data_IF_556007059318
#
_entry.id   IF_556007059318
#
_cell.length_a   1.000
_cell.length_b   1.000
_cell.length_c   1.000
_cell.angle_alpha   90.00
_cell.angle_beta   90.00
_cell.angle_gamma   90.00
#
_symmetry.space_group_name_H-M   'P 1'
#
loop_
_entity.id
_entity.type
_entity.pdbx_description
1 polymer ?
#
# COMPACT_ATOMS: atom_id res chain seq x y z
N UNK A 1 -2.33 -51.88 17.04
CA UNK A 1 -1.48 -50.73 16.08
C UNK A 1 -2.46 -50.05 15.49
N UNK A 2 -1.83 -49.02 15.06
CA UNK A 2 -1.13 -48.44 14.93
C UNK A 2 -1.29 -47.14 14.32
N UNK A 3 -0.95 -45.90 15.30
CA UNK A 3 -1.31 -44.32 14.93
C UNK A 3 0.10 -43.92 14.06
N UNK A 4 -0.64 -43.01 13.30
CA UNK A 4 0.17 -42.20 12.05
C UNK A 4 -0.81 -41.35 12.17
N UNK A 5 -1.51 -39.83 12.20
CA UNK A 5 0.22 -38.83 12.50
C UNK A 5 -0.02 -38.67 11.04
N UNK A 6 0.08 -37.13 10.53
CA UNK A 6 0.15 -37.02 9.49
C UNK A 6 -0.32 -35.09 9.62
N UNK A 7 -0.03 -34.31 10.19
CA UNK A 7 -0.25 -33.27 10.16
C UNK A 7 0.46 -32.28 9.02
N UNK A 8 -0.65 -31.38 8.59
CA UNK A 8 -0.53 -29.93 8.13
C UNK A 8 -1.65 -29.22 8.45
N UNK A 9 -1.90 -28.08 9.95
CA UNK A 9 -0.97 -27.01 9.98
C UNK A 9 -2.08 -26.20 9.73
N UNK A 10 -2.72 -25.51 10.82
CA UNK A 10 -3.83 -24.51 10.50
C UNK A 10 -2.94 -23.64 9.81
N UNK A 11 -4.01 -22.68 8.94
CA UNK A 11 -3.74 -21.10 8.30
C UNK A 11 -5.41 -20.75 9.55
N UNK A 12 -5.08 -20.87 10.69
CA UNK A 12 -5.71 -19.94 11.20
C UNK A 12 -4.85 -19.02 11.79
N UNK A 13 -5.07 -17.44 11.84
CA UNK A 13 -4.83 -16.01 12.30
C UNK A 13 -3.03 -16.33 11.97
N UNK A 14 -3.08 -15.29 10.80
CA UNK A 14 -2.61 -13.67 10.74
C UNK A 14 -3.12 -12.93 10.18
N UNK A 15 -3.86 -12.50 9.34
CA UNK A 15 -4.86 -11.08 9.07
C UNK A 15 -3.26 -10.38 8.70
N UNK A 16 -2.65 -10.18 7.52
CA UNK A 16 -1.24 -8.77 7.57
C UNK A 16 -1.82 -7.58 7.42
N UNK A 17 -1.82 -7.69 9.34
CA UNK A 17 -2.47 -6.16 9.46
C UNK A 17 -1.19 -5.35 8.81
N UNK A 18 -1.58 -4.70 7.81
CA UNK A 18 -0.91 -3.32 7.03
C UNK A 18 -0.61 -2.61 8.07
N UNK A 19 0.06 -2.93 8.91
CA UNK A 19 0.44 -1.11 9.87
C UNK A 19 -0.68 -0.68 10.65
N UNK A 20 -1.81 -1.03 11.51
CA UNK A 20 -2.64 -0.83 11.83
C UNK A 20 -2.15 1.14 12.81
N UNK A 21 -0.81 0.83 12.50
CA UNK A 21 -0.97 2.23 12.98
C UNK A 21 0.24 3.15 12.04
N UNK A 22 0.35 2.91 11.09
CA UNK A 22 0.92 3.52 9.91
C UNK A 22 0.04 3.92 9.07
N UNK A 23 -1.09 3.03 8.61
CA UNK A 23 -2.16 3.50 7.85
C UNK A 23 -2.94 5.17 8.11
N UNK A 24 -3.34 5.27 9.55
CA UNK A 24 -3.92 6.24 10.31
C UNK A 24 -3.06 7.36 9.75
N UNK A 25 -1.62 7.55 10.06
CA UNK A 25 -1.03 8.66 9.94
C UNK A 25 -0.35 8.89 9.06
N UNK A 26 -0.71 8.35 7.92
CA UNK A 26 -0.29 8.05 6.83
C UNK A 26 -0.94 9.05 5.81
N UNK A 27 -2.30 9.62 6.42
CA UNK A 27 -3.40 10.73 5.56
C UNK A 27 -2.60 11.67 5.02
N UNK A 28 -3.18 12.05 3.82
CA UNK A 28 -2.94 13.42 3.50
C UNK A 28 -4.15 13.55 2.44
N UNK A 29 -5.06 14.88 3.01
CA UNK A 29 -5.98 15.39 1.77
C UNK A 29 -5.71 16.86 1.39
N UNK A 30 -6.13 16.99 0.18
CA UNK A 30 -6.11 18.25 -0.64
C UNK A 30 -7.59 18.58 -1.37
N UNK A 31 -7.48 19.61 -1.86
CA UNK A 31 -8.89 19.72 -2.42
C UNK A 31 -9.37 18.34 -3.88
N UNK A 32 -8.51 17.91 -4.51
CA UNK A 32 -9.04 17.09 -5.26
C UNK A 32 -8.08 15.59 -5.23
N UNK A 33 -6.88 15.49 -4.33
CA UNK A 33 -6.16 14.04 -4.32
C UNK A 33 -6.29 14.29 -2.73
N UNK A 34 -5.80 12.16 -2.46
CA UNK A 34 -6.06 11.93 -1.05
C UNK A 34 -5.05 10.63 -1.02
N UNK A 35 -3.94 10.30 -0.25
CA UNK A 35 -3.31 9.72 -0.03
C UNK A 35 -4.41 8.33 0.66
N UNK A 36 -4.45 7.13 0.19
CA UNK A 36 -5.40 6.19 1.10
C UNK A 36 -4.29 4.77 1.46
N UNK A 37 -4.47 4.18 3.03
CA UNK A 37 -3.35 3.11 2.69
C UNK A 37 -4.76 2.09 2.76
N UNK A 38 -4.16 1.22 2.01
CA UNK A 38 -4.52 -0.11 2.09
C UNK A 38 -4.44 -1.03 3.44
N UNK A 39 -6.02 -1.66 3.71
CA UNK A 39 -6.61 -1.79 5.56
C UNK A 39 -5.82 -3.48 4.84
N UNK A 40 -5.81 -4.44 4.61
CA UNK A 40 -5.69 -5.77 4.16
C UNK A 40 -4.95 -5.87 2.83
N UNK A 41 -4.34 -7.13 2.57
CA UNK A 41 -3.75 -7.82 1.86
C UNK A 41 -4.52 -7.70 0.26
N UNK A 42 -5.43 -8.16 0.54
CA UNK A 42 -6.61 -7.86 -0.59
C UNK A 42 -6.96 -6.61 -1.37
N UNK A 43 -6.64 -5.64 -0.44
CA UNK A 43 -6.56 -4.21 -1.25
C UNK A 43 -5.51 -4.04 -2.30
N UNK A 44 -4.07 -4.61 -1.82
CA UNK A 44 -3.11 -4.62 -3.01
C UNK A 44 -3.51 -5.43 -4.32
N UNK A 45 -3.99 -6.42 -4.06
CA UNK A 45 -4.62 -8.04 -4.59
C UNK A 45 -5.57 -6.61 -6.08
N UNK A 46 -6.53 -6.70 -5.66
CA UNK A 46 -7.52 -5.66 -6.31
C UNK A 46 -7.15 -4.79 -6.97
N UNK A 47 -6.45 -3.46 -6.38
CA UNK A 47 -5.71 -2.59 -6.79
C UNK A 47 -4.81 -2.88 -7.51
N UNK A 48 -3.25 -3.38 -7.65
CA UNK A 48 -3.18 -4.19 -8.62
C UNK A 48 -3.38 -4.72 -9.83
N UNK A 49 -4.43 -5.51 -9.51
CA UNK A 49 -5.52 -6.13 -10.80
C UNK A 49 -6.32 -5.29 -11.15
N UNK A 50 -6.49 -4.11 -11.02
CA UNK A 50 -7.05 -2.97 -11.91
C UNK A 50 -6.09 -2.34 -12.67
N UNK A 51 -5.19 -1.96 -11.90
CA UNK A 51 -4.37 -1.13 -12.49
C UNK A 51 -3.29 -2.02 -13.76
N UNK A 52 -3.67 -3.59 -14.08
CA UNK A 52 -3.07 -4.26 -14.38
C UNK A 52 -1.35 -3.93 -14.18
N UNK A 53 -0.93 -4.62 -12.80
CA UNK A 53 0.07 -4.47 -12.57
C UNK A 53 0.37 -5.77 -11.58
N UNK A 54 1.64 -6.34 -11.60
CA UNK A 54 2.47 -7.35 -11.11
C UNK A 54 1.92 -7.40 -9.27
N UNK A 55 1.19 -8.28 -9.07
CA UNK A 55 0.14 -8.22 -7.93
C UNK A 55 1.26 -8.68 -6.75
N UNK A 56 1.76 -9.94 -7.09
CA UNK A 56 2.75 -11.03 -6.01
C UNK A 56 3.64 -9.95 -5.53
N UNK A 57 4.74 -9.56 -6.34
CA UNK A 57 5.49 -8.91 -5.50
C UNK A 57 5.07 -7.88 -4.76
N UNK A 58 3.97 -7.28 -4.71
CA UNK A 58 3.75 -6.34 -4.05
C UNK A 58 3.70 -6.88 -2.43
N UNK A 59 1.95 -8.39 -2.42
CA UNK A 59 2.12 -8.72 -1.02
C UNK A 59 3.27 -9.17 -0.60
N UNK A 60 4.66 -9.97 -1.32
CA UNK A 60 5.55 -10.38 -0.35
C UNK A 60 6.42 -9.28 -0.12
N UNK A 61 6.63 -8.23 -0.40
CA UNK A 61 7.74 -7.14 -0.18
C UNK A 61 7.11 -6.63 1.36
N UNK A 62 5.66 -5.71 0.83
CA UNK A 62 4.94 -5.43 1.95
C UNK A 62 4.92 -6.25 3.46
N UNK A 63 4.40 -7.91 3.03
CA UNK A 63 4.81 -9.19 4.55
C UNK A 63 5.79 -9.10 4.87
N UNK A 64 7.00 -8.80 4.43
CA UNK A 64 8.30 -8.89 4.61
C UNK A 64 8.43 -7.03 5.34
N UNK A 65 7.82 -6.29 5.71
CA UNK A 65 8.25 -4.73 5.64
C UNK A 65 8.95 -4.78 5.31
N UNK A 66 9.69 -4.70 4.10
CA UNK A 66 10.49 -4.30 3.15
C UNK A 66 10.11 -2.65 2.63
N UNK A 67 9.06 -2.57 2.69
CA UNK A 67 8.02 -1.62 1.86
C UNK A 67 7.01 -1.51 2.25
N UNK A 68 6.32 0.14 2.06
CA UNK A 68 4.60 0.72 2.35
C UNK A 68 4.39 0.77 0.88
N UNK A 69 3.51 0.81 0.66
CA UNK A 69 2.15 1.28 -0.77
C UNK A 69 1.39 1.64 -0.30
N UNK A 70 1.08 3.04 -0.59
CA UNK A 70 -0.16 3.67 0.26
C UNK A 70 -0.79 4.16 -1.93
N UNK A 71 -2.30 4.05 -1.52
CA UNK A 71 -2.88 4.69 -2.73
C UNK A 71 -3.09 6.09 -2.60
N UNK A 72 -3.20 7.19 -4.19
CA UNK A 72 -3.50 8.05 -4.39
C UNK A 72 -4.64 7.83 -5.26
N UNK A 73 -5.87 8.92 -4.42
CA UNK A 73 -7.17 8.39 -5.02
C UNK A 73 -7.60 9.98 -5.58
N UNK A 74 -8.47 9.99 -6.49
CA UNK A 74 -9.38 11.45 -6.40
C UNK A 74 -10.00 11.87 -5.30
N UNK A 75 -10.40 12.95 -4.94
CA UNK A 75 -11.46 13.42 -3.63
C UNK A 75 -13.21 12.97 -4.20
N UNK A 76 -13.33 13.09 -5.51
CA UNK A 76 -14.72 13.09 -6.20
C UNK A 76 -14.66 11.46 -6.42
N UNK A 77 -13.41 10.35 -6.03
CA UNK A 77 -14.18 9.04 -6.52
C UNK A 77 -12.62 8.26 -5.88
N UNK A 78 -12.97 8.37 -4.55
CA UNK A 78 -12.59 7.85 -3.79
C UNK A 78 -11.90 6.33 -3.72
N UNK A 79 -13.01 5.52 -4.26
CA UNK A 79 -12.52 3.75 -4.53
C UNK A 79 -12.16 4.13 -5.71
N UNK A 80 -12.00 4.48 -6.64
CA UNK A 80 -11.28 4.01 -8.33
C UNK A 80 -10.27 3.85 -8.06
N UNK A 81 -9.82 3.03 -8.44
CA UNK A 81 -8.22 2.75 -8.70
C UNK A 81 -7.62 4.06 -9.64
N UNK A 82 -6.38 4.85 -8.99
CA UNK A 82 -5.56 5.61 -9.80
C UNK A 82 -4.19 5.35 -9.88
N UNK A 83 -3.80 5.66 -9.15
CA UNK A 83 -2.00 6.12 -8.50
C UNK A 83 -1.39 4.84 -7.47
N UNK A 84 -0.64 4.01 -7.58
CA UNK A 84 -0.46 3.59 -6.43
C UNK A 84 1.69 4.08 -6.15
N UNK A 85 1.88 4.01 -4.96
CA UNK A 85 2.99 5.12 -4.26
C UNK A 85 3.60 3.30 -3.76
N UNK A 86 4.85 3.45 -4.04
CA UNK A 86 5.35 2.57 -3.54
C UNK A 86 6.58 3.49 -2.48
N UNK A 87 6.99 2.90 -1.20
CA UNK A 87 7.64 3.74 -0.65
C UNK A 87 8.63 2.91 0.46
N UNK A 88 9.86 2.86 0.36
CA UNK A 88 11.21 2.14 0.92
C UNK A 88 11.96 2.58 1.44
N UNK A 89 12.41 2.42 2.96
CA UNK A 89 13.24 3.08 3.59
C UNK A 89 13.05 4.38 3.95
N UNK A 90 12.21 4.50 4.31
CA UNK A 90 11.39 6.06 3.85
C UNK A 90 11.67 7.12 3.14
N UNK A 91 11.93 6.72 1.60
CA UNK A 91 11.76 7.05 0.48
C UNK A 91 10.90 6.66 -0.38
N UNK A 92 10.28 7.75 -1.32
CA UNK A 92 9.32 7.17 -2.70
C UNK A 92 10.23 6.21 -3.58
N UNK A 93 10.19 5.02 -3.55
CA UNK A 93 10.87 4.35 -4.60
C UNK A 93 10.28 4.03 -6.61
N UNK A 94 8.93 4.31 -5.89
CA UNK A 94 7.87 4.16 -7.56
C UNK A 94 6.54 4.69 -6.81
N UNK A 95 6.36 5.15 -8.03
CA UNK A 95 5.17 6.14 -8.45
C UNK A 95 4.48 5.58 -9.17
N UNK A 96 3.23 4.85 -9.59
CA UNK A 96 2.51 4.29 -10.97
C UNK A 96 0.74 4.51 -10.95
N UNK A 97 0.92 4.53 -12.05
CA UNK A 97 -0.96 4.46 -12.66
C UNK A 97 -1.73 3.25 -13.44
N UNK A 98 -2.31 3.52 -14.24
CA UNK A 98 -2.87 2.40 -14.76
C UNK A 98 -1.60 1.83 -15.85
N UNK A 99 -1.40 0.68 -16.13
CA UNK A 99 -0.91 0.12 -16.86
C UNK A 99 0.86 0.36 -16.81
N UNK A 100 0.96 0.50 -16.08
CA UNK A 100 2.49 1.00 -15.27
C UNK A 100 3.18 2.61 -16.06
N UNK A 101 1.86 3.22 -16.09
CA UNK A 101 2.36 4.73 -16.79
C UNK A 101 2.61 5.42 -15.79
N UNK A 102 3.61 6.43 -16.35
CA UNK A 102 3.93 7.61 -15.61
C UNK A 102 2.65 8.41 -14.45
N UNK A 103 2.53 8.77 -13.30
CA UNK A 103 1.48 9.82 -12.68
C UNK A 103 2.02 11.42 -13.64
N UNK A 104 0.75 11.99 -13.64
CA UNK A 104 0.46 12.98 -13.87
C UNK A 104 1.56 13.96 -13.05
N UNK A 105 1.84 15.55 -13.38
CA UNK A 105 2.99 16.28 -12.32
C UNK A 105 2.09 16.91 -10.90
N UNK A 106 0.77 16.79 -11.01
CA UNK A 106 -0.27 16.86 -10.29
C UNK A 106 -0.04 16.44 -9.03
N UNK A 107 -0.03 14.89 -9.53
CA UNK A 107 0.21 13.85 -8.44
C UNK A 107 1.61 13.48 -7.96
N UNK A 108 2.65 13.74 -9.06
CA UNK A 108 3.75 14.14 -8.57
C UNK A 108 4.09 14.74 -7.35
N UNK A 109 3.64 16.15 -7.33
CA UNK A 109 3.89 17.11 -6.26
C UNK A 109 3.25 16.65 -5.19
N UNK A 110 2.00 16.22 -5.39
CA UNK A 110 0.77 15.65 -4.18
C UNK A 110 1.69 14.96 -3.40
N UNK A 111 2.48 13.78 -3.81
CA UNK A 111 3.53 12.51 -3.15
C UNK A 111 4.06 13.08 -2.66
N UNK A 112 5.13 14.42 -3.17
CA UNK A 112 5.95 14.62 -2.76
C UNK A 112 5.65 15.67 -1.23
N UNK A 113 4.88 16.27 -1.73
CA UNK A 113 4.57 17.10 -0.55
C UNK A 113 4.24 16.13 0.61
N UNK A 114 3.47 14.61 0.98
CA UNK A 114 3.11 14.18 1.34
C UNK A 114 4.51 13.24 2.17
N UNK A 115 5.54 13.00 1.13
CA UNK A 115 6.56 11.81 1.80
C UNK A 115 7.68 13.12 3.02
N UNK A 116 7.27 14.47 2.46
CA UNK A 116 8.31 15.23 3.15
C UNK A 116 7.25 15.75 4.77
N UNK A 117 6.15 15.83 4.70
CA UNK A 117 5.41 16.06 5.77
C UNK A 117 4.94 15.20 6.53
N UNK A 118 4.20 13.88 6.12
CA UNK A 118 3.30 12.93 6.68
C UNK A 118 4.12 12.01 6.84
N UNK A 119 4.71 11.27 5.88
CA UNK A 119 5.66 10.32 6.05
C UNK A 119 7.10 10.19 7.25
N UNK A 120 7.69 11.39 7.15
CA UNK A 120 8.76 11.16 8.40
C UNK A 120 7.78 11.13 9.81
N UNK A 121 6.49 11.56 9.74
CA UNK A 121 5.96 11.61 11.11
C UNK A 121 5.10 9.87 11.25
N UNK A 122 4.82 9.95 9.94
CA UNK A 122 4.35 8.49 10.42
C UNK A 122 5.36 7.22 10.75
N UNK A 123 6.68 7.46 10.34
CA UNK A 123 7.66 6.22 10.22
C UNK A 123 9.10 6.56 11.36
N UNK A 124 8.53 7.74 12.28
CA UNK A 124 9.25 7.95 13.60
C UNK A 124 7.93 7.59 14.68
N UNK A 125 6.95 6.85 14.43
CA UNK A 125 6.32 6.46 15.65
C UNK A 125 5.89 5.04 15.30
N UNK A 126 6.76 4.27 14.51
CA UNK A 126 6.58 2.46 14.61
C UNK A 126 7.35 1.63 15.15
#
# INVERSE_FOLDING_TARGET
MGQLAGETGGITGKEAVLHENLAEKANLTSKKLQIVCPKQTDDLITEGQALHHCVGTYIERVAAKKCLIVFVRRVEEPEKPFVTVEVSNGKIVQIRGERNSDPTKEVKKFVDLWSRKVLPMALQTA
#
